data_IF_238278731234
#
_entry.id   IF_238278731234
#
_cell.length_a   1.000
_cell.length_b   1.000
_cell.length_c   1.000
_cell.angle_alpha   90.00
_cell.angle_beta   90.00
_cell.angle_gamma   90.00
#
_symmetry.space_group_name_H-M   'P 1'
#
loop_
_entity.id
_entity.type
_entity.pdbx_description
1 polymer ?
#
# COMPACT_ATOMS: atom_id res chain seq x y z
N UNK A 1 -27.64 46.42 47.32
CA UNK A 1 -29.09 46.32 46.82
C UNK A 1 -28.88 45.54 45.22
N UNK A 2 -29.20 45.12 44.76
CA UNK A 2 -29.67 44.43 43.60
C UNK A 2 -28.14 43.55 42.92
N UNK A 3 -27.61 42.49 43.43
CA UNK A 3 -27.99 41.44 42.36
C UNK A 3 -28.25 41.06 41.33
N UNK A 4 -27.90 41.27 39.94
CA UNK A 4 -28.61 40.53 39.47
C UNK A 4 -27.74 39.41 38.35
N UNK A 5 -28.42 38.27 38.47
CA UNK A 5 -27.92 37.12 37.57
C UNK A 5 -27.95 37.37 36.27
N UNK A 6 -26.50 37.39 35.66
CA UNK A 6 -26.07 36.96 34.22
C UNK A 6 -25.94 35.62 33.88
N UNK A 7 -27.25 34.96 33.78
CA UNK A 7 -27.24 33.46 33.00
C UNK A 7 -26.19 33.61 32.17
N UNK A 8 -25.15 33.09 32.30
CA UNK A 8 -24.28 32.68 30.90
C UNK A 8 -25.30 31.98 30.07
N UNK A 9 -25.64 32.07 28.70
CA UNK A 9 -26.14 31.62 27.60
C UNK A 9 -24.90 30.54 26.80
N UNK A 10 -25.75 29.25 27.63
CA UNK A 10 -24.79 28.33 27.13
C UNK A 10 -25.35 27.93 25.32
N UNK A 11 -24.83 28.54 24.59
CA UNK A 11 -25.35 28.12 23.16
C UNK A 11 -25.09 26.92 23.43
N UNK A 12 -25.97 25.87 23.39
CA UNK A 12 -26.52 24.68 22.46
C UNK A 12 -25.69 24.35 21.20
N UNK A 13 -24.82 23.82 21.20
CA UNK A 13 -24.24 23.56 19.42
C UNK A 13 -25.27 22.94 19.13
N UNK A 14 -26.27 23.18 18.27
CA UNK A 14 -27.62 22.75 17.74
C UNK A 14 -26.77 21.09 16.91
N UNK A 15 -27.73 20.23 17.50
CA UNK A 15 -27.65 18.68 17.74
C UNK A 15 -27.82 18.44 16.01
N UNK A 16 -26.83 18.72 15.39
CA UNK A 16 -26.93 18.19 14.24
C UNK A 16 -26.60 16.76 14.18
N UNK A 17 -28.36 16.76 13.27
CA UNK A 17 -28.39 14.52 13.28
C UNK A 17 -27.33 14.17 12.53
N UNK A 18 -26.97 12.62 12.86
CA UNK A 18 -25.75 12.45 11.83
C UNK A 18 -26.97 11.28 10.68
N UNK A 19 -26.40 11.58 9.85
CA UNK A 19 -26.62 11.52 8.23
C UNK A 19 -26.00 10.39 7.43
N UNK A 20 -26.18 9.54 6.77
CA UNK A 20 -25.77 8.65 6.12
C UNK A 20 -25.28 7.26 6.54
N UNK A 21 -24.05 6.50 5.56
CA UNK A 21 -23.52 5.48 5.93
C UNK A 21 -22.34 5.85 5.25
N UNK A 22 -21.14 5.55 6.40
CA UNK A 22 -19.87 5.30 5.78
C UNK A 22 -19.47 3.84 5.85
N UNK A 23 -18.63 3.24 5.17
CA UNK A 23 -17.71 2.00 4.56
C UNK A 23 -16.51 2.07 4.67
N UNK A 24 -15.95 1.21 5.60
CA UNK A 24 -14.48 1.67 5.61
C UNK A 24 -13.60 0.20 5.46
N UNK A 25 -12.64 -0.02 4.65
CA UNK A 25 -12.00 -1.27 4.25
C UNK A 25 -10.44 -0.64 3.89
N UNK A 26 -9.73 -1.72 4.83
CA UNK A 26 -8.26 -1.50 3.64
C UNK A 26 -7.58 -2.70 2.55
N UNK A 27 -7.08 -2.43 1.61
CA UNK A 27 -6.49 -3.18 0.69
C UNK A 27 -5.02 -2.83 0.56
N UNK A 28 -4.04 -3.35 -0.54
CA UNK A 28 -2.79 -3.43 -0.56
C UNK A 28 -2.92 -3.49 -2.26
N UNK A 29 -1.94 -2.70 -2.96
CA UNK A 29 -1.41 -2.39 -4.39
C UNK A 29 -0.27 -3.18 -4.57
N UNK A 30 -0.16 -4.52 -5.11
CA UNK A 30 1.17 -4.95 -4.74
C UNK A 30 2.06 -4.08 -6.30
N UNK A 31 3.53 -3.78 -6.09
CA UNK A 31 4.31 -3.38 -7.01
C UNK A 31 5.31 -4.43 -7.88
N UNK A 32 5.14 -4.03 -9.11
CA UNK A 32 5.91 -4.66 -10.31
C UNK A 32 7.56 -5.35 -9.50
N UNK A 33 7.89 -5.75 -8.56
CA UNK A 33 8.96 -6.44 -8.24
C UNK A 33 9.09 -7.68 -8.16
N UNK A 34 10.02 -8.47 -8.72
CA UNK A 34 10.63 -9.92 -8.62
C UNK A 34 10.38 -10.69 -6.72
N UNK A 35 9.61 -11.18 -6.37
CA UNK A 35 9.34 -12.00 -5.35
C UNK A 35 10.94 -11.84 -4.53
N UNK A 36 11.04 -11.42 -3.45
CA UNK A 36 12.23 -11.06 -2.62
C UNK A 36 12.71 -12.36 -2.28
N UNK A 37 13.82 -13.26 -3.04
CA UNK A 37 14.59 -14.22 -1.59
C UNK A 37 16.04 -13.21 -1.09
N UNK A 38 16.08 -13.77 -0.34
CA UNK A 38 17.84 -13.35 0.11
C UNK A 38 18.78 -13.46 -0.49
N UNK A 39 19.27 -14.52 -1.06
CA UNK A 39 20.08 -15.06 -1.78
C UNK A 39 20.04 -14.17 -3.22
N UNK A 40 19.01 -14.00 -3.40
CA UNK A 40 18.90 -13.20 -5.20
C UNK A 40 19.13 -11.89 -4.91
N UNK A 41 18.40 -10.95 -3.58
CA UNK A 41 19.04 -9.75 -3.47
C UNK A 41 20.30 -9.74 -3.29
N UNK A 42 21.00 -10.37 -2.42
CA UNK A 42 22.50 -10.28 -2.23
C UNK A 42 23.01 -10.57 -3.80
N UNK A 43 22.51 -11.32 -4.66
CA UNK A 43 23.08 -11.35 -5.98
C UNK A 43 22.95 -10.25 -6.90
N UNK A 44 21.92 -9.33 -6.50
CA UNK A 44 21.78 -8.06 -7.19
C UNK A 44 22.51 -7.39 -6.84
N UNK A 45 22.72 -6.99 -5.43
CA UNK A 45 23.44 -5.87 -4.79
C UNK A 45 24.99 -6.46 -4.92
N UNK A 46 25.29 -7.91 -5.59
CA UNK A 46 26.81 -7.73 -5.49
C UNK A 46 27.03 -7.28 -7.25
N UNK A 47 25.79 -7.84 -8.48
CA UNK A 47 25.94 -7.51 -9.49
C UNK A 47 26.68 -5.48 -10.01
N UNK A 48 25.06 -5.09 -8.75
CA UNK A 48 25.52 -3.53 -8.72
C UNK A 48 26.91 -3.37 -8.21
N UNK A 49 27.36 -3.49 -7.14
CA UNK A 49 28.74 -2.98 -6.71
C UNK A 49 30.17 -4.00 -7.58
N UNK A 50 29.58 -4.23 -8.33
CA UNK A 50 30.79 -5.03 -9.91
C UNK A 50 30.57 -3.92 -10.72
N UNK A 51 29.54 -3.46 -10.94
CA UNK A 51 29.26 -2.61 -12.00
C UNK A 51 29.76 -1.28 -11.60
N UNK A 52 29.63 -0.93 -10.35
CA UNK A 52 30.57 0.57 -9.35
C UNK A 52 31.85 0.24 -9.74
N UNK A 53 32.46 -0.59 -9.34
CA UNK A 53 33.64 -0.87 -9.34
C UNK A 53 34.66 -1.42 -10.57
N UNK A 54 33.57 -1.55 -11.70
CA UNK A 54 33.95 -1.51 -13.37
C UNK A 54 34.10 0.25 -13.82
N UNK A 55 33.04 0.88 -13.43
CA UNK A 55 32.85 2.31 -13.28
C UNK A 55 34.23 3.24 -13.15
N UNK A 56 34.73 2.59 -11.44
CA UNK A 56 35.73 3.83 -10.76
C UNK A 56 37.07 3.29 -12.25
N UNK A 57 37.01 2.11 -12.20
CA UNK A 57 38.20 1.13 -13.42
C UNK A 57 38.16 2.08 -14.51
N UNK A 58 36.86 2.80 -15.40
CA UNK A 58 36.73 2.86 -16.40
C UNK A 58 37.06 4.22 -16.56
N UNK A 59 36.95 5.03 -15.68
CA UNK A 59 36.87 6.51 -15.91
C UNK A 59 37.99 7.05 -15.15
N UNK A 60 38.81 6.15 -13.87
CA UNK A 60 39.81 6.69 -13.16
C UNK A 60 40.66 6.13 -13.50
N UNK A 61 40.92 4.71 -14.01
CA UNK A 61 41.78 3.83 -13.78
C UNK A 61 43.25 4.12 -12.72
N UNK A 62 42.25 3.84 -11.17
CA UNK A 62 43.40 4.31 -9.87
C UNK A 62 44.52 3.11 -9.60
N UNK A 63 43.89 2.21 -10.07
CA UNK A 63 45.08 0.99 -9.76
C UNK A 63 44.67 -0.30 -10.47
N UNK A 64 45.59 -1.21 -10.15
CA UNK A 64 44.99 -3.07 -10.66
C UNK A 64 43.57 -3.27 -10.60
N UNK A 65 42.71 -3.38 -11.90
CA UNK A 65 41.31 -3.41 -10.88
C UNK A 65 41.21 -4.89 -9.73
N UNK A 66 40.47 -4.73 -8.64
CA UNK A 66 40.43 -5.68 -7.76
C UNK A 66 39.43 -7.01 -8.09
N UNK A 67 39.93 -8.07 -8.01
CA UNK A 67 39.52 -9.41 -8.45
C UNK A 67 38.25 -9.56 -7.20
N UNK A 68 36.72 -9.21 -8.65
CA UNK A 68 35.32 -9.33 -8.30
C UNK A 68 34.82 -10.58 -7.69
N UNK A 69 35.43 -11.94 -8.22
CA UNK A 69 35.14 -13.37 -8.34
C UNK A 69 34.09 -13.33 -9.80
N UNK A 70 33.45 -12.55 -10.18
CA UNK A 70 32.17 -12.38 -10.52
C UNK A 70 31.52 -13.67 -11.34
N UNK A 71 32.34 -14.50 -11.74
CA UNK A 71 31.81 -16.00 -12.17
C UNK A 71 31.68 -16.84 -11.12
N UNK A 72 32.27 -16.61 -10.77
CA UNK A 72 31.92 -18.25 -9.42
C UNK A 72 31.34 -17.80 -8.57
N UNK A 73 30.67 -16.33 -8.12
CA UNK A 73 29.69 -15.80 -7.39
C UNK A 73 28.29 -16.04 -8.05
N UNK A 74 28.37 -15.75 -9.53
CA UNK A 74 26.96 -16.16 -10.39
C UNK A 74 27.00 -17.89 -10.38
N UNK A 75 27.85 -18.51 -10.48
CA UNK A 75 28.00 -19.71 -10.81
C UNK A 75 26.79 -20.43 -9.40
N UNK A 76 27.67 -20.02 -8.36
CA UNK A 76 27.40 -20.52 -7.05
C UNK A 76 25.69 -19.85 -6.61
N UNK A 77 25.04 -18.75 -7.12
CA UNK A 77 23.87 -18.25 -6.94
C UNK A 77 22.80 -18.67 -8.11
N UNK A 78 23.04 -19.26 -9.23
CA UNK A 78 22.50 -20.06 -9.85
C UNK A 78 22.60 -21.75 -9.89
N UNK A 79 23.77 -22.12 -9.16
CA UNK A 79 23.40 -23.54 -8.86
C UNK A 79 22.47 -23.64 -7.58
N UNK A 80 21.74 -23.03 -6.86
CA UNK A 80 20.76 -22.75 -6.11
C UNK A 80 19.57 -22.44 -6.76
N UNK A 81 19.41 -21.29 -7.41
CA UNK A 81 17.84 -20.69 -8.66
C UNK A 81 17.85 -21.49 -9.51
N UNK A 82 18.46 -22.41 -9.81
CA UNK A 82 18.08 -23.22 -10.55
C UNK A 82 17.79 -24.91 -10.12
N UNK A 83 18.10 -24.62 -8.74
CA UNK A 83 17.73 -26.24 -7.99
C UNK A 83 16.17 -26.52 -8.34
N UNK A 84 15.65 -27.73 -8.09
CA UNK A 84 14.63 -27.95 -8.26
C UNK A 84 14.28 -28.64 -6.27
N UNK A 85 15.07 -28.64 -5.58
CA UNK A 85 15.06 -28.66 -4.03
C UNK A 85 16.44 -27.92 -3.39
N UNK A 86 15.22 -27.12 -2.66
CA UNK A 86 15.88 -26.17 -1.72
C UNK A 86 16.25 -26.04 -0.63
N UNK A 87 16.78 -26.47 0.12
CA UNK A 87 17.05 -26.85 1.19
C UNK A 87 17.40 -26.03 2.24
N UNK A 88 16.86 -25.53 3.54
CA UNK A 88 17.56 -24.46 4.03
C UNK A 88 19.19 -24.64 4.30
N UNK A 89 19.31 -26.06 4.55
CA UNK A 89 21.39 -26.18 4.40
C UNK A 89 21.90 -25.30 2.86
N UNK A 90 21.38 -25.83 2.56
CA UNK A 90 21.63 -24.88 0.57
C UNK A 90 21.63 -23.54 0.88
N UNK A 91 20.80 -23.13 1.12
CA UNK A 91 19.98 -21.55 1.43
C UNK A 91 20.89 -21.05 1.93
N UNK A 92 21.33 -21.29 2.94
CA UNK A 92 22.04 -20.67 4.08
C UNK A 92 23.78 -20.50 3.94
N UNK A 93 24.08 -22.12 3.42
CA UNK A 93 25.35 -21.90 2.44
C UNK A 93 25.57 -20.77 1.57
N UNK A 94 24.67 -20.60 0.31
CA UNK A 94 24.49 -19.87 -0.31
C UNK A 94 24.61 -17.80 0.24
N UNK A 95 23.64 -18.02 0.63
CA UNK A 95 23.87 -16.41 1.40
C UNK A 95 24.78 -16.01 2.12
N UNK A 96 25.57 -17.23 2.61
CA UNK A 96 27.12 -16.77 3.60
C UNK A 96 28.09 -16.31 2.39
N UNK A 97 27.67 -16.93 1.32
CA UNK A 97 29.02 -16.94 -0.12
C UNK A 97 28.58 -15.85 -0.24
N UNK A 98 27.15 -15.52 -0.49
CA UNK A 98 27.22 -14.34 -0.86
C UNK A 98 27.22 -12.43 -0.43
N UNK A 99 27.02 -13.29 0.97
CA UNK A 99 27.81 -12.07 2.00
C UNK A 99 28.99 -12.26 2.03
N UNK A 100 29.73 -12.71 2.18
CA UNK A 100 31.32 -12.57 1.47
C UNK A 100 31.71 -11.96 0.26
N UNK A 101 31.02 -12.16 -0.80
CA UNK A 101 30.98 -11.42 -1.81
C UNK A 101 30.78 -9.89 -1.88
N UNK A 102 29.59 -9.79 -1.23
CA UNK A 102 29.11 -8.01 -1.26
C UNK A 102 29.73 -7.34 -0.05
N UNK A 103 30.42 -8.36 0.77
CA UNK A 103 30.93 -7.21 1.75
C UNK A 103 32.47 -6.76 1.18
N UNK A 104 32.98 -7.54 0.35
CA UNK A 104 34.40 -7.49 -0.17
C UNK A 104 34.41 -6.22 -1.41
N UNK A 105 33.06 -6.47 -1.69
CA UNK A 105 32.77 -5.50 -3.76
C UNK A 105 32.55 -3.98 -2.59
N UNK A 106 31.92 -4.38 -1.15
CA UNK A 106 31.64 -2.88 -0.42
C UNK A 106 32.84 -2.16 -0.06
N UNK A 107 34.22 -2.96 0.47
CA UNK A 107 35.44 -2.66 1.16
C UNK A 107 36.25 -2.26 -0.46
N UNK A 108 36.30 -2.59 -1.31
CA UNK A 108 37.20 -2.22 -2.27
C UNK A 108 36.34 -0.97 -2.82
N UNK A 109 35.10 -0.70 -3.03
CA UNK A 109 34.13 0.74 -3.13
C UNK A 109 34.30 1.56 -2.10
N UNK A 110 34.79 1.50 -1.00
CA UNK A 110 35.35 2.33 0.20
C UNK A 110 36.52 2.97 0.05
N UNK A 111 37.85 1.71 -0.50
CA UNK A 111 39.19 2.02 -0.61
C UNK A 111 39.05 2.99 -1.42
N UNK A 112 38.13 3.22 -3.07
CA UNK A 112 37.79 4.02 -4.16
C UNK A 112 37.50 5.30 -3.62
N UNK A 113 36.91 5.40 -2.61
CA UNK A 113 35.97 6.76 -2.31
C UNK A 113 36.90 7.27 -1.26
N UNK A 114 37.66 6.65 -0.30
CA UNK A 114 38.84 7.18 0.49
C UNK A 114 40.19 7.88 -0.07
N UNK A 115 40.19 7.55 -1.26
CA UNK A 115 40.96 7.58 -2.16
C UNK A 115 40.51 8.90 -2.99
N UNK A 116 39.59 9.37 -2.90
CA UNK A 116 38.94 10.65 -3.42
C UNK A 116 38.35 10.47 -4.89
N UNK A 117 37.96 9.36 -5.12
CA UNK A 117 37.07 9.49 -6.60
C UNK A 117 35.74 8.75 -6.27
N UNK A 118 34.54 9.73 -7.06
CA UNK A 118 33.45 10.10 -6.65
C UNK A 118 32.53 9.15 -7.46
N UNK A 119 31.57 8.64 -6.85
CA UNK A 119 30.43 7.71 -7.75
C UNK A 119 29.19 8.82 -8.30
N UNK A 120 28.78 8.54 -9.28
CA UNK A 120 27.79 8.98 -9.80
C UNK A 120 26.83 8.94 -8.57
N UNK A 121 25.61 10.14 -8.28
CA UNK A 121 24.29 10.42 -7.81
C UNK A 121 23.58 8.53 -8.09
N UNK A 122 23.35 8.22 -8.85
CA UNK A 122 22.25 7.19 -8.87
C UNK A 122 23.26 6.20 -8.41
N UNK A 123 24.00 6.09 -8.13
CA UNK A 123 25.10 4.77 -7.68
C UNK A 123 25.57 4.82 -6.32
N UNK A 124 25.56 6.16 -5.88
CA UNK A 124 25.64 6.31 -4.34
C UNK A 124 24.08 6.39 -3.85
N UNK A 125 23.06 6.19 -4.09
CA UNK A 125 21.98 5.60 -3.59
C UNK A 125 22.01 3.95 -3.70
N UNK A 126 22.31 3.60 -4.91
CA UNK A 126 22.53 2.28 -4.79
C UNK A 126 23.21 1.61 -3.86
N UNK A 127 24.29 2.47 -3.46
CA UNK A 127 25.66 1.78 -2.73
C UNK A 127 25.10 2.12 -1.42
N UNK A 128 25.10 3.26 -0.66
CA UNK A 128 23.71 3.20 0.23
C UNK A 128 22.91 2.20 0.77
N UNK A 129 21.48 1.67 -0.41
CA UNK A 129 20.81 0.94 -0.04
C UNK A 129 21.23 -0.67 -0.02
N UNK A 130 22.34 -1.26 -0.94
CA UNK A 130 23.03 -1.91 -0.78
C UNK A 130 23.61 -1.91 0.64
N UNK A 131 24.70 -1.12 1.28
CA UNK A 131 25.04 -0.90 2.69
C UNK A 131 24.04 -1.44 4.17
N UNK A 132 22.74 -0.55 3.59
CA UNK A 132 21.79 -0.90 4.90
C UNK A 132 21.27 -2.52 4.64
N UNK A 133 21.36 -3.03 3.20
CA UNK A 133 20.82 -4.53 2.25
C UNK A 133 21.88 -4.72 3.39
N UNK A 134 22.82 -4.94 3.42
CA UNK A 134 24.01 -5.98 3.96
C UNK A 134 24.03 -6.17 5.15
N UNK A 135 24.15 -4.71 5.85
CA UNK A 135 23.58 -5.01 7.29
C UNK A 135 22.57 -5.84 7.74
N UNK A 136 21.28 -5.68 7.00
CA UNK A 136 20.03 -6.41 7.16
C UNK A 136 20.77 -7.97 7.24
N UNK A 137 20.84 -8.35 5.70
CA UNK A 137 20.95 -9.85 5.60
C UNK A 137 22.07 -10.51 6.56
N UNK A 138 22.93 -9.82 7.08
CA UNK A 138 24.17 -10.20 8.03
C UNK A 138 23.78 -10.53 9.17
N UNK A 139 22.41 -9.62 9.60
CA UNK A 139 22.07 -10.00 11.12
C UNK A 139 20.63 -10.91 10.83
N UNK A 140 19.86 -11.17 9.95
CA UNK A 140 18.90 -12.04 9.55
C UNK A 140 19.97 -13.43 9.66
N UNK A 141 21.06 -13.65 8.38
CA UNK A 141 21.87 -14.51 8.54
C UNK A 141 22.30 -15.23 10.16
N UNK A 142 23.04 -14.46 10.97
CA UNK A 142 23.48 -14.50 12.33
C UNK A 142 22.32 -14.81 13.05
N UNK A 143 21.35 -14.37 13.28
CA UNK A 143 20.65 -14.26 14.35
C UNK A 143 19.75 -15.90 13.66
N UNK A 144 19.61 -15.80 12.96
CA UNK A 144 18.44 -17.15 12.06
C UNK A 144 16.86 -16.50 12.13
N UNK A 145 17.05 -15.38 11.81
CA UNK A 145 15.80 -15.21 11.56
C UNK A 145 15.36 -14.20 10.32
N UNK A 146 14.36 -14.27 10.42
CA UNK A 146 13.58 -13.47 8.81
C UNK A 146 12.73 -12.34 8.64
N UNK A 147 12.96 -11.78 9.90
CA UNK A 147 12.42 -10.81 10.42
C UNK A 147 13.62 -9.60 10.44
N UNK A 148 13.24 -8.19 10.34
CA UNK A 148 14.37 -6.73 10.61
C UNK A 148 13.45 -5.78 10.28
N UNK A 149 13.48 -5.03 11.01
CA UNK A 149 12.95 -3.55 11.14
C UNK A 149 13.14 -3.19 9.63
N UNK A 150 12.36 -2.30 9.04
CA UNK A 150 12.42 -1.58 7.93
C UNK A 150 13.32 -2.46 6.71
N UNK A 151 13.05 -3.51 6.72
CA UNK A 151 13.52 -4.75 5.52
C UNK A 151 13.14 -4.48 4.29
N UNK A 152 14.54 -4.15 3.80
CA UNK A 152 14.81 -4.02 2.23
C UNK A 152 14.46 -5.16 1.46
N UNK A 153 13.24 -5.42 0.34
CA UNK A 153 12.86 -6.31 -0.27
C UNK A 153 13.15 -6.19 -1.95
N UNK A 154 13.55 -4.77 -2.43
CA UNK A 154 14.03 -4.18 -3.98
C UNK A 154 15.23 -3.39 -3.40
N UNK A 155 16.34 -3.42 -4.07
CA UNK A 155 17.45 -2.40 -4.32
C UNK A 155 16.51 -1.05 -4.97
N UNK A 156 16.21 -1.11 -6.17
CA UNK A 156 15.46 -0.41 -7.00
C UNK A 156 14.37 0.69 -6.83
N UNK A 157 13.99 -0.29 -5.41
CA UNK A 157 12.62 0.70 -4.87
C UNK A 157 13.00 -0.14 -3.28
N UNK A 158 13.52 1.15 -2.96
CA UNK A 158 13.96 0.79 -1.35
C UNK A 158 12.91 1.10 -0.10
N UNK A 159 11.78 2.25 -0.76
CA UNK A 159 10.83 2.09 0.19
C UNK A 159 9.71 0.90 0.31
N UNK A 160 9.49 -0.32 0.03
CA UNK A 160 9.14 -0.58 -0.56
C UNK A 160 9.29 -1.67 0.83
N UNK A 161 8.06 -2.28 1.32
CA UNK A 161 8.10 -3.26 2.79
C UNK A 161 7.15 -4.28 2.35
N UNK A 162 7.33 -5.33 3.13
CA UNK A 162 6.19 -6.55 3.07
C UNK A 162 5.24 -6.24 4.67
N UNK A 163 3.82 -6.74 3.81
CA UNK A 163 2.84 -6.72 3.89
C UNK A 163 1.88 -7.84 4.67
N UNK A 164 1.88 -7.94 5.35
CA UNK A 164 1.31 -9.42 5.78
C UNK A 164 0.05 -9.08 5.73
N UNK A 165 -0.83 -10.26 5.46
CA UNK A 165 -2.12 -10.17 4.55
C UNK A 165 -3.07 -11.27 5.44
N UNK A 166 -2.34 -12.44 5.66
CA UNK A 166 -3.51 -13.55 6.43
C UNK A 166 -3.72 -14.37 5.20
N UNK A 167 -3.52 -13.95 4.12
CA UNK A 167 -4.54 -14.55 3.04
C UNK A 167 -3.62 -16.27 2.53
N UNK A 168 -4.45 -17.21 3.17
CA UNK A 168 -3.40 -18.66 2.41
C UNK A 168 -2.67 -18.56 1.31
N UNK A 169 -3.09 -17.89 -0.05
CA UNK A 169 -2.42 -17.94 -1.14
C UNK A 169 -1.45 -17.12 -0.97
N UNK A 170 -1.13 -16.06 -0.62
CA UNK A 170 -0.45 -14.77 -0.54
C UNK A 170 -0.50 -14.15 0.56
N UNK A 171 0.32 -14.84 1.78
CA UNK A 171 0.19 -14.75 2.75
C UNK A 171 0.83 -13.18 3.55
N UNK A 172 1.86 -12.40 2.25
CA UNK A 172 3.20 -11.76 2.66
C UNK A 172 2.76 -10.55 0.39
N UNK A 173 2.60 -9.02 0.53
CA UNK A 173 2.64 -8.71 -0.52
C UNK A 173 3.59 -7.50 -0.35
N UNK A 174 3.88 -7.01 -1.27
CA UNK A 174 4.96 -5.95 -1.35
C UNK A 174 4.51 -5.03 -2.12
N UNK A 175 4.54 -4.02 -1.54
CA UNK A 175 3.44 -2.63 -2.46
C UNK A 175 3.10 -1.51 -1.18
N UNK A 176 2.28 -0.60 -1.31
CA UNK A 176 1.38 -0.24 -0.66
C UNK A 176 -0.10 -0.65 -0.08
N UNK A 177 -0.28 -0.54 1.12
CA UNK A 177 -1.28 -0.41 2.09
C UNK A 177 -1.86 0.68 1.77
N UNK A 178 -3.25 0.81 1.70
CA UNK A 178 -4.26 1.74 1.59
C UNK A 178 -5.87 1.50 2.50
N UNK A 179 -6.14 2.63 3.10
CA UNK A 179 -7.58 2.89 3.29
C UNK A 179 -8.61 3.51 2.74
N UNK A 180 -9.50 3.11 2.62
CA UNK A 180 -10.22 3.58 1.67
C UNK A 180 -11.89 3.44 2.41
N UNK A 181 -12.77 4.78 2.52
CA UNK A 181 -13.76 5.25 2.91
C UNK A 181 -14.59 5.26 1.90
N UNK A 182 -16.04 4.49 1.63
CA UNK A 182 -17.15 4.70 0.84
C UNK A 182 -18.24 5.24 1.33
N UNK A 183 -18.96 6.13 0.69
CA UNK A 183 -19.94 6.96 1.46
C UNK A 183 -21.31 6.26 0.78
N UNK A 184 -22.49 6.57 0.85
CA UNK A 184 -24.04 6.25 0.80
C UNK A 184 -24.58 6.23 -0.73
N UNK A 185 -23.74 7.22 -1.19
CA UNK A 185 -23.49 7.40 -2.53
C UNK A 185 -22.22 6.76 -3.81
N UNK A 186 -21.71 6.08 -3.46
CA UNK A 186 -20.69 4.70 -3.28
C UNK A 186 -19.30 5.43 -3.93
N UNK A 187 -19.51 6.98 -3.78
CA UNK A 187 -18.18 7.97 -3.93
C UNK A 187 -16.90 7.10 -3.08
N UNK A 188 -15.69 6.50 -3.08
CA UNK A 188 -14.43 6.21 -2.31
C UNK A 188 -13.31 7.05 -2.38
N UNK A 189 -13.13 7.39 -0.89
CA UNK A 189 -12.10 8.67 -0.81
C UNK A 189 -11.08 7.76 -0.18
N UNK A 190 -9.36 7.75 -0.74
CA UNK A 190 -8.57 7.03 0.13
C UNK A 190 -8.21 8.10 1.71
N UNK A 191 -8.65 7.30 2.76
CA UNK A 191 -7.89 7.77 3.88
C UNK A 191 -6.72 7.69 4.03
N UNK A 192 -6.11 6.81 3.90
CA UNK A 192 -4.32 6.75 4.17
C UNK A 192 -3.52 5.71 3.40
N UNK A 193 -2.37 6.26 3.09
CA UNK A 193 -1.42 5.37 2.02
C UNK A 193 -0.72 4.98 2.17
N UNK A 194 0.31 4.30 2.72
CA UNK A 194 1.94 4.28 3.41
C UNK A 194 2.15 2.74 2.83
N UNK A 195 3.53 2.96 2.37
CA UNK A 195 4.36 1.50 1.54
C UNK A 195 5.18 0.65 3.53
N UNK A 196 4.82 1.63 4.91
CA UNK A 196 5.11 1.19 6.21
C UNK A 196 3.51 -0.27 6.24
N UNK A 197 3.42 -0.98 7.29
CA UNK A 197 2.86 -1.70 7.78
C UNK A 197 2.14 -0.80 8.90
N UNK A 198 0.88 -0.51 8.86
CA UNK A 198 0.45 -0.04 9.73
C UNK A 198 -0.95 -0.66 10.30
N UNK A 199 -1.11 -0.14 11.41
CA UNK A 199 -2.64 -1.19 12.20
C UNK A 199 -4.40 -0.18 11.38
N UNK A 200 -5.35 -0.92 10.69
CA UNK A 200 -6.19 -0.20 10.58
C UNK A 200 -7.05 0.46 11.54
N UNK A 201 -7.08 -0.06 12.27
CA UNK A 201 -7.79 0.28 13.02
C UNK A 201 -7.27 1.88 13.73
N UNK A 202 -6.29 2.35 13.61
CA UNK A 202 -5.73 3.70 14.03
C UNK A 202 -6.25 4.85 13.37
N UNK A 203 -6.92 4.53 12.09
CA UNK A 203 -7.38 5.47 11.03
C UNK A 203 -8.64 5.53 11.17
N UNK A 204 -9.61 4.92 12.07
CA UNK A 204 -10.99 4.95 12.26
C UNK A 204 -11.26 6.24 12.45
N UNK A 205 -10.44 6.83 13.75
CA UNK A 205 -11.06 8.27 14.30
C UNK A 205 -10.89 9.68 13.10
N UNK A 206 -9.85 9.40 12.73
CA UNK A 206 -9.30 10.01 11.65
C UNK A 206 -10.53 9.97 10.17
N UNK A 207 -10.58 9.14 9.95
CA UNK A 207 -11.66 8.61 8.46
C UNK A 207 -12.99 8.98 9.09
N UNK A 208 -13.68 9.71 10.35
CA UNK A 208 -15.10 9.82 11.00
C UNK A 208 -14.76 11.50 10.97
N UNK A 209 -13.59 11.82 11.30
CA UNK A 209 -13.56 13.34 11.12
C UNK A 209 -13.00 13.92 10.32
N UNK A 210 -13.09 13.26 8.99
CA UNK A 210 -12.54 13.66 7.32
C UNK A 210 -14.54 13.83 6.89
N UNK A 211 -14.90 12.50 7.38
CA UNK A 211 -16.59 12.13 6.57
C UNK A 211 -17.07 13.72 7.66
N UNK A 212 -16.81 14.40 9.13
CA UNK A 212 -17.43 14.82 9.50
C UNK A 212 -17.48 16.45 8.71
N UNK A 213 -16.01 16.68 8.46
CA UNK A 213 -15.39 17.99 7.73
C UNK A 213 -16.44 18.39 6.30
N UNK A 214 -16.41 16.98 5.73
CA UNK A 214 -16.91 17.58 4.07
C UNK A 214 -18.26 17.44 3.89
N UNK A 215 -18.97 16.54 5.16
CA UNK A 215 -20.78 16.49 5.34
C UNK A 215 -21.14 17.44 6.46
N UNK A 216 -20.40 17.90 6.97
CA UNK A 216 -20.73 18.86 8.11
C UNK A 216 -21.04 17.80 9.26
N UNK A 217 -21.79 16.36 9.37
CA UNK A 217 -21.88 15.48 10.30
C UNK A 217 -21.62 14.33 10.13
N UNK A 218 -21.25 13.40 11.77
CA UNK A 218 -20.67 12.44 11.34
C UNK A 218 -21.84 11.32 10.73
N UNK A 219 -21.30 10.33 10.27
CA UNK A 219 -22.33 9.09 9.39
C UNK A 219 -22.90 8.49 10.78
N UNK A 220 -24.89 7.99 10.43
CA UNK A 220 -25.13 7.66 11.28
C UNK A 220 -25.23 6.47 11.66
N UNK A 221 -24.31 4.91 10.34
CA UNK A 221 -24.08 3.85 10.11
C UNK A 221 -22.50 3.90 9.93
N UNK A 222 -21.87 3.15 10.41
CA UNK A 222 -20.48 2.90 10.13
C UNK A 222 -20.26 1.37 9.79
N UNK A 223 -19.74 0.85 8.72
CA UNK A 223 -20.00 -0.62 8.34
C UNK A 223 -18.41 -1.05 8.07
N UNK A 224 -17.81 -1.70 9.38
CA UNK A 224 -16.11 -1.97 9.22
C UNK A 224 -16.02 -3.22 9.24
N UNK A 225 -15.03 -4.13 9.02
CA UNK A 225 -14.30 -5.32 9.56
C UNK A 225 -13.50 -5.31 10.94
N UNK A 226 -13.96 -6.50 11.52
CA UNK A 226 -13.28 -6.94 13.23
C UNK A 226 -12.32 -6.10 13.57
N UNK A 227 -10.90 -6.16 12.69
CA UNK A 227 -10.18 -5.45 12.98
C UNK A 227 -10.26 -3.96 13.39
N UNK A 228 -10.86 -2.96 13.29
CA UNK A 228 -11.62 -1.59 13.29
C UNK A 228 -12.34 -1.84 14.37
N UNK A 229 -13.02 -2.79 15.58
CA UNK A 229 -14.02 -2.92 16.46
C UNK A 229 -13.18 -2.73 17.57
N UNK A 230 -11.94 -1.66 17.56
CA UNK A 230 -11.27 -1.79 19.31
C UNK A 230 -12.37 -1.18 20.17
N UNK A 231 -11.91 -1.07 21.29
CA UNK A 231 -12.84 -0.62 22.67
C UNK A 231 -12.69 1.09 22.53
N UNK A 232 -11.63 1.50 21.83
CA UNK A 232 -11.79 3.07 21.92
C UNK A 232 -12.18 3.35 20.40
N UNK A 233 -12.45 2.54 19.41
CA UNK A 233 -13.31 2.87 18.09
C UNK A 233 -14.59 2.55 18.66
N UNK A 234 -15.01 1.90 19.16
CA UNK A 234 -16.45 1.53 19.67
C UNK A 234 -16.90 3.08 20.70
N UNK A 235 -16.39 3.14 21.82
CA UNK A 235 -16.61 4.48 22.78
C UNK A 235 -16.55 5.96 22.24
N UNK A 236 -15.60 5.75 21.03
CA UNK A 236 -16.19 6.94 19.84
C UNK A 236 -17.00 7.34 19.14
N UNK A 237 -17.62 6.18 18.58
CA UNK A 237 -18.89 5.90 18.16
C UNK A 237 -19.93 6.18 19.04
N UNK A 238 -19.94 5.77 20.24
CA UNK A 238 -21.06 5.68 21.55
C UNK A 238 -20.97 7.20 21.93
N UNK A 239 -19.98 7.97 21.94
CA UNK A 239 -20.19 9.19 22.33
C UNK A 239 -20.19 10.84 20.83
N UNK A 240 -20.41 10.19 20.03
CA UNK A 240 -20.82 10.66 19.01
C UNK A 240 -22.05 10.22 18.18
N UNK A 241 -22.47 9.14 18.97
CA UNK A 241 -23.64 8.64 17.87
C UNK A 241 -23.76 7.98 16.93
N UNK A 242 -22.76 7.44 16.95
CA UNK A 242 -22.38 6.74 15.38
C UNK A 242 -23.10 5.00 15.75
N UNK A 243 -23.76 4.57 14.69
CA UNK A 243 -24.20 3.22 15.07
C UNK A 243 -23.04 2.16 14.15
N UNK A 244 -22.35 1.38 14.77
CA UNK A 244 -20.62 0.76 14.63
C UNK A 244 -21.36 -1.20 14.19
N UNK A 245 -21.31 -1.06 12.84
CA UNK A 245 -22.01 -2.41 12.53
C UNK A 245 -21.41 -3.50 12.78
N UNK A 246 -22.17 -4.67 13.19
CA UNK A 246 -21.79 -6.65 13.82
C UNK A 246 -21.72 -6.99 14.93
N UNK A 247 -21.51 -7.89 15.42
CA UNK A 247 -21.85 -8.14 17.05
C UNK A 247 -22.16 -7.76 18.00
N UNK A 248 -22.53 -7.68 18.85
CA UNK A 248 -22.54 -6.83 20.14
C UNK A 248 -21.61 -7.45 21.41
N UNK A 249 -20.92 -6.99 21.87
CA UNK A 249 -19.77 -7.02 22.99
C UNK A 249 -20.74 -8.78 23.87
N UNK A 250 -20.07 -9.45 24.16
CA UNK A 250 -20.28 -11.05 25.42
C UNK A 250 -20.62 -12.21 24.81
N UNK A 251 -20.63 -12.79 25.37
CA UNK A 251 -20.97 -14.47 24.86
C UNK A 251 -22.10 -14.44 23.81
N UNK A 252 -21.76 -15.44 22.54
CA UNK A 252 -22.84 -15.03 21.64
C UNK A 252 -24.18 -16.24 22.16
N UNK A 253 -25.40 -15.58 22.21
CA UNK A 253 -26.73 -15.99 22.98
C UNK A 253 -26.09 -17.59 21.49
N UNK A 254 -27.20 -18.73 22.45
CA UNK A 254 -27.24 -19.88 21.97
C UNK A 254 -28.13 -20.03 20.62
N UNK A 255 -28.75 -18.79 20.06
CA UNK A 255 -30.28 -19.01 19.63
C UNK A 255 -29.49 -17.71 18.63
N UNK A 256 -28.70 -17.72 18.21
CA UNK A 256 -28.19 -16.89 17.27
C UNK A 256 -28.64 -16.87 15.49
N UNK A 257 -29.97 -16.17 15.83
CA UNK A 257 -30.63 -16.07 14.03
C UNK A 257 -29.81 -14.58 14.09
N UNK A 258 -29.32 -14.37 12.83
CA UNK A 258 -28.99 -13.05 12.33
C UNK A 258 -29.53 -12.19 12.36
N UNK A 259 -29.88 -11.10 12.91
CA UNK A 259 -30.62 -9.99 13.05
C UNK A 259 -30.73 -9.29 11.57
N UNK A 260 -32.00 -8.84 10.67
CA UNK A 260 -32.52 -8.79 9.55
C UNK A 260 -31.09 -7.42 9.27
N UNK A 261 -30.82 -6.64 10.58
CA UNK A 261 -30.02 -5.47 10.34
C UNK A 261 -28.49 -5.88 9.88
N UNK A 262 -27.99 -7.32 10.78
CA UNK A 262 -26.67 -7.87 10.43
C UNK A 262 -26.74 -7.81 9.24
N UNK A 263 -27.76 -8.87 8.40
CA UNK A 263 -27.57 -9.13 7.11
C UNK A 263 -27.74 -8.09 6.44
N UNK A 264 -28.32 -6.99 6.34
CA UNK A 264 -28.15 -5.82 5.85
C UNK A 264 -26.71 -5.34 5.70
N UNK A 265 -26.12 -4.75 6.63
CA UNK A 265 -25.02 -4.55 6.99
C UNK A 265 -24.04 -5.28 6.47
N UNK A 266 -23.73 -6.56 6.32
CA UNK A 266 -23.06 -7.58 5.72
C UNK A 266 -23.30 -7.24 3.95
N UNK A 267 -24.65 -7.00 3.41
CA UNK A 267 -24.90 -6.87 1.96
C UNK A 267 -24.00 -5.24 1.85
N UNK A 268 -24.19 -4.73 2.56
CA UNK A 268 -24.03 -3.10 2.16
C UNK A 268 -22.34 -2.92 1.86
N UNK A 269 -21.86 -3.83 2.79
CA UNK A 269 -20.27 -4.00 3.11
C UNK A 269 -19.61 -4.51 1.91
N UNK A 270 -20.50 -5.41 0.75
CA UNK A 270 -20.18 -6.04 -0.47
C UNK A 270 -19.42 -4.78 -1.59
N UNK A 271 -20.20 -3.45 -0.60
CA UNK A 271 -19.91 -2.61 -2.15
C UNK A 271 -18.36 -2.14 -2.14
N UNK A 272 -17.76 -2.13 -0.73
CA UNK A 272 -16.07 -1.86 -0.88
C UNK A 272 -15.27 -2.62 -1.58
N UNK A 273 -16.25 -4.48 -1.12
CA UNK A 273 -15.22 -5.37 -2.16
C UNK A 273 -15.37 -5.07 -3.44
N UNK A 274 -16.65 -4.47 -3.80
CA UNK A 274 -16.90 -4.14 -5.56
C UNK A 274 -15.83 -3.33 -6.17
N UNK A 275 -15.58 -2.43 -4.79
CA UNK A 275 -15.02 -1.03 -5.47
C UNK A 275 -13.53 -1.36 -5.65
N UNK A 276 -13.00 -2.43 -4.87
CA UNK A 276 -11.65 -2.98 -4.70
C UNK A 276 -11.45 -3.72 -5.63
N UNK A 277 -12.55 -4.66 -6.28
CA UNK A 277 -12.29 -5.75 -7.43
C UNK A 277 -12.71 -4.86 -8.11
N UNK A 278 -13.00 -3.94 -8.55
CA UNK A 278 -13.07 -2.75 -10.15
C UNK A 278 -11.49 -2.04 -10.45
N UNK A 279 -11.42 -1.72 -9.18
CA UNK A 279 -10.23 -0.85 -8.99
C UNK A 279 -8.71 -1.42 -9.83
N UNK A 280 -8.92 -2.98 -9.14
CA UNK A 280 -7.49 -3.71 -9.08
C UNK A 280 -7.33 -4.22 -10.64
N UNK A 281 -8.74 -4.46 -11.34
CA UNK A 281 -9.09 -5.42 -12.52
C UNK A 281 -8.76 -4.30 -13.57
N UNK A 282 -9.55 -3.51 -13.41
CA UNK A 282 -10.06 -2.56 -14.62
C UNK A 282 -9.34 -1.08 -14.48
N UNK A 283 -8.84 -0.62 -13.54
CA UNK A 283 -8.46 0.83 -13.11
C UNK A 283 -6.51 0.84 -12.88
N UNK A 284 -5.95 -0.16 -13.04
CA UNK A 284 -4.42 -0.64 -12.21
C UNK A 284 -3.90 -0.62 -11.10
N UNK A 285 -5.13 -0.90 -10.02
CA UNK A 285 -4.45 -0.93 -8.62
C UNK A 285 -3.83 -2.74 -8.28
N UNK A 286 -4.05 -3.57 -9.31
CA UNK A 286 -3.92 -4.77 -9.15
C UNK A 286 -1.99 -4.84 -9.56
N UNK A 287 -1.53 -4.10 -9.88
CA UNK A 287 -0.04 -4.71 -10.33
C UNK A 287 0.27 -2.82 -10.31
N UNK A 288 1.06 -2.41 -9.66
CA UNK A 288 1.54 -0.97 -10.00
C UNK A 288 2.85 -1.45 -10.77
N UNK A 289 3.27 -0.66 -11.60
CA UNK A 289 4.43 -0.69 -12.74
C UNK A 289 5.23 0.69 -12.67
N UNK A 290 4.90 1.77 -11.90
CA UNK A 290 5.64 2.98 -11.44
C UNK A 290 7.00 2.67 -10.45
N UNK A 291 7.95 3.16 -10.69
CA UNK A 291 9.49 2.91 -9.89
C UNK A 291 9.59 3.81 -8.87
N UNK A 292 9.14 4.86 -9.33
CA UNK A 292 9.42 6.22 -7.77
C UNK A 292 8.37 5.91 -6.73
N UNK A 293 8.77 6.39 -6.05
CA UNK A 293 7.85 6.14 -4.70
C UNK A 293 6.12 7.43 -4.77
N UNK A 294 6.77 8.69 -5.23
CA UNK A 294 5.88 9.59 -5.21
C UNK A 294 4.60 8.88 -6.41
N UNK A 295 5.80 8.10 -7.78
CA UNK A 295 4.74 8.46 -8.76
C UNK A 295 3.93 7.12 -8.58
N UNK A 296 4.42 6.02 -7.60
CA UNK A 296 3.77 4.72 -7.38
C UNK A 296 2.39 5.73 -6.08
N UNK A 297 2.46 6.27 -5.41
CA UNK A 297 1.58 7.07 -4.23
C UNK A 297 0.38 7.48 -5.72
N UNK A 298 0.80 8.12 -6.36
CA UNK A 298 0.05 8.77 -7.51
C UNK A 298 -0.70 7.84 -8.74
N UNK A 299 0.22 6.91 -8.31
CA UNK A 299 -1.10 5.90 -9.61
C UNK A 299 -1.84 5.14 -8.76
N UNK A 300 -1.74 5.13 -7.66
CA UNK A 300 -2.57 4.34 -6.60
C UNK A 300 -3.59 5.36 -6.27
N UNK A 301 -3.51 6.82 -5.93
CA UNK A 301 -4.50 7.41 -6.08
C UNK A 301 -5.46 7.94 -7.14
N UNK A 302 -4.51 8.09 -8.30
CA UNK A 302 -5.45 8.25 -9.51
C UNK A 302 -6.18 6.60 -9.71
N UNK A 303 -5.83 5.53 -9.27
CA UNK A 303 -6.90 4.29 -9.95
C UNK A 303 -8.35 4.51 -8.61
N UNK A 304 -8.21 5.14 -7.90
CA UNK A 304 -9.48 5.46 -6.70
C UNK A 304 -9.85 6.82 -7.39
N UNK A 305 -9.45 7.56 -8.43
CA UNK A 305 -9.71 8.46 -8.55
C UNK A 305 -11.09 8.01 -9.86
N UNK A 306 -10.20 7.03 -10.83
CA UNK A 306 -10.81 7.05 -12.24
C UNK A 306 -11.78 5.96 -11.68
N UNK A 307 -11.62 4.88 -10.69
CA UNK A 307 -12.76 3.94 -10.04
C UNK A 307 -14.82 4.74 -9.94
N UNK A 308 -13.80 6.14 -8.78
CA UNK A 308 -14.71 6.98 -8.73
C UNK A 308 -15.88 7.87 -10.09
N UNK A 309 -14.82 7.79 -11.24
CA UNK A 309 -15.22 8.35 -12.41
C UNK A 309 -15.89 7.70 -12.95
N UNK A 310 -15.70 6.14 -12.74
CA UNK A 310 -16.61 5.08 -13.41
C UNK A 310 -18.08 4.75 -12.88
N UNK A 311 -18.22 5.19 -11.68
CA UNK A 311 -18.96 5.09 -11.13
C UNK A 311 -20.15 6.07 -10.75
N UNK A 312 -20.15 7.69 -11.31
CA UNK A 312 -20.80 8.21 -11.94
C UNK A 312 -21.18 8.28 -12.95
N UNK A 313 -22.56 8.57 -13.08
CA UNK A 313 -23.28 8.07 -14.36
C UNK A 313 -22.84 9.86 -14.89
N UNK A 314 -22.20 9.60 -16.05
CA UNK A 314 -21.52 10.44 -16.86
C UNK A 314 -22.82 11.06 -17.83
N UNK A 315 -23.79 10.22 -17.87
CA UNK A 315 -24.75 10.92 -19.11
C UNK A 315 -25.59 12.11 -19.08
N UNK A 316 -25.52 12.19 -17.61
CA UNK A 316 -25.88 13.95 -17.21
C UNK A 316 -24.62 14.81 -17.33
N UNK A 317 -23.55 14.55 -17.54
CA UNK A 317 -22.81 15.20 -17.50
C UNK A 317 -22.44 15.47 -18.99
N UNK A 318 -22.47 14.06 -19.76
CA UNK A 318 -22.58 14.43 -20.99
C UNK A 318 -23.89 15.10 -21.69
N UNK A 319 -24.56 15.56 -21.65
CA UNK A 319 -25.93 15.68 -21.83
C UNK A 319 -25.58 17.11 -21.49
N UNK A 320 -25.27 17.84 -20.38
CA UNK A 320 -24.48 19.11 -19.86
C UNK A 320 -23.90 19.73 -20.85
N UNK A 321 -22.75 18.85 -21.34
CA UNK A 321 -21.18 19.53 -22.47
C UNK A 321 -22.05 19.26 -24.00
N UNK A 322 -23.00 18.74 -24.02
CA UNK A 322 -23.09 18.76 -25.57
C UNK A 322 -24.93 18.22 -25.83
N UNK A 323 -25.68 19.41 -24.81
CA UNK A 323 -27.12 20.29 -25.51
C UNK A 323 -26.57 21.16 -25.73
N UNK A 324 -25.31 22.41 -25.67
CA UNK A 324 -25.34 23.25 -26.27
C UNK A 324 -25.23 23.19 -27.92
N UNK A 325 -24.76 22.66 -28.19
CA UNK A 325 -23.97 21.88 -29.59
C UNK A 325 -25.26 20.99 -30.49
N UNK A 326 -27.04 20.94 -29.64
CA UNK A 326 -27.81 20.12 -30.42
C UNK A 326 -28.82 21.15 -30.51
N UNK A 327 -28.95 22.41 -30.54
CA UNK A 327 -29.93 23.66 -30.69
C UNK A 327 -29.66 23.97 -32.23
N UNK A 328 -29.19 23.50 -32.90
CA UNK A 328 -28.92 24.12 -34.27
C UNK A 328 -29.06 23.83 -35.72
N UNK A 329 -29.51 22.14 -35.62
CA UNK A 329 -30.21 21.63 -36.55
C UNK A 329 -31.53 20.65 -36.42
N UNK A 330 -32.10 20.83 -36.79
CA UNK A 330 -33.21 20.03 -37.11
C UNK A 330 -32.69 18.94 -38.44
N UNK A 331 -32.26 18.05 -38.17
CA UNK A 331 -32.40 16.68 -38.89
C UNK A 331 -32.31 15.54 -38.25
N UNK A 332 -33.77 14.92 -38.52
CA UNK A 332 -34.29 13.45 -38.17
C UNK A 332 -33.38 12.51 -38.93
N UNK A 333 -32.68 11.29 -37.96
CA UNK A 333 -32.18 10.37 -38.36
C UNK A 333 -32.45 9.21 -36.73
N UNK A 334 -33.39 8.46 -37.01
CA UNK A 334 -33.26 7.35 -36.33
C UNK A 334 -32.05 6.61 -36.08
N UNK A 335 -31.37 6.50 -34.88
CA UNK A 335 -30.21 5.45 -35.13
C UNK A 335 -31.13 3.95 -33.96
N UNK A 336 -31.55 3.23 -35.29
CA UNK A 336 -31.81 2.19 -34.49
C UNK A 336 -30.42 1.00 -33.36
N UNK A 337 -30.35 0.98 -32.63
CA UNK A 337 -29.28 0.36 -31.78
C UNK A 337 -30.08 -1.24 -31.83
N UNK A 338 -29.80 -1.95 -32.86
CA UNK A 338 -29.65 -3.50 -32.63
C UNK A 338 -28.72 -4.20 -31.51
N UNK A 339 -29.45 -4.92 -30.24
CA UNK A 339 -29.02 -5.82 -29.73
C UNK A 339 -27.73 -6.82 -30.29
N UNK A 340 -26.71 -6.87 -29.80
CA UNK A 340 -25.50 -7.90 -29.77
C UNK A 340 -25.57 -8.42 -28.53
N UNK A 341 -25.71 -10.02 -28.28
CA UNK A 341 -25.51 -10.75 -27.52
C UNK A 341 -24.35 -11.04 -26.69
#
# INVERSE_FOLDING_TARGET
NESKNAKAANTRSDDIENLGTAILDATCSPSNIRYPQDFSLLNEAREKLEDMIDYFHKNYHPWDKPRTYRRIARKEYLALAKSKKRTEKKIRATIRKQLGYVKRDLEYLEDYMEAGYALPSKHIDYYLTIQKLYEQQKYMYENKTHSVEDRIVSISQPYLRPIVRGKAKSPVEFGAKYDVSIDEKGHARLEKLSFDAYNENTIFVDAMNRYKERTGHYPKRVLVDQIYRTRDNRNFCKDHNITMSGPKLGRPSKDKKSTKEEYQDNTDRIEVERFFSTEKRCNGAGLIMTKLEETTLSSIAMSVLVTNLFAVDLTGIFLLFFSDNISSEKTEHYIIIDDVV
#
